data_IF_911887930412
#
_entry.id   IF_911887930412
#
_cell.length_a   1.000
_cell.length_b   1.000
_cell.length_c   1.000
_cell.angle_alpha   90.00
_cell.angle_beta   90.00
_cell.angle_gamma   90.00
#
_symmetry.space_group_name_H-M   'P 1'
#
loop_
_entity.id
_entity.type
_entity.pdbx_description
1 polymer ?
#
# COMPACT_ATOMS: atom_id res chain seq x y z
N UNK A 1 -15.00 -0.11 -3.34
CA UNK A 1 -14.90 -1.43 -4.17
C UNK A 1 -13.35 -1.38 -3.61
N UNK A 2 -12.86 -1.97 -3.49
CA UNK A 2 -11.19 -2.50 -3.79
C UNK A 2 -10.79 -2.36 -5.10
N UNK A 3 -9.60 -1.77 -5.58
CA UNK A 3 -9.50 -1.79 -7.28
C UNK A 3 -8.29 -2.90 -6.75
N UNK A 4 -8.47 -3.57 -7.33
CA UNK A 4 -7.88 -5.22 -8.09
C UNK A 4 -7.31 -5.11 -9.17
N UNK A 5 -6.54 -5.43 -9.73
CA UNK A 5 -5.61 -5.82 -10.65
C UNK A 5 -4.18 -6.52 -10.77
N UNK A 6 -5.15 -7.56 -12.03
CA UNK A 6 -4.69 -8.73 -11.87
C UNK A 6 -2.91 -8.49 -13.07
N UNK A 7 -2.24 -8.66 -12.39
CA UNK A 7 -0.52 -8.59 -13.63
C UNK A 7 0.35 -10.00 -13.63
N UNK A 8 0.71 -10.03 -14.96
CA UNK A 8 1.28 -11.24 -15.26
C UNK A 8 2.89 -10.81 -15.58
N UNK A 9 4.02 -11.85 -14.51
CA UNK A 9 5.38 -11.08 -14.65
C UNK A 9 5.63 -12.75 -15.81
N UNK A 10 6.43 -11.31 -16.43
CA UNK A 10 7.16 -12.52 -17.45
C UNK A 10 9.19 -12.29 -17.66
N UNK A 11 9.66 -13.27 -17.09
CA UNK A 11 10.98 -13.14 -17.05
C UNK A 11 11.68 -13.16 -18.19
N UNK A 12 12.85 -12.73 -18.69
CA UNK A 12 13.59 -12.49 -19.76
C UNK A 12 14.01 -13.55 -20.14
N UNK A 13 14.45 -14.64 -20.68
CA UNK A 13 15.41 -16.07 -21.08
C UNK A 13 17.19 -15.18 -20.77
N UNK A 14 17.08 -13.94 -21.27
CA UNK A 14 18.80 -13.48 -21.54
C UNK A 14 19.25 -12.64 -20.31
N UNK A 15 18.54 -12.43 -19.23
CA UNK A 15 19.13 -11.58 -18.56
C UNK A 15 17.48 -11.82 -17.04
N UNK A 16 18.70 -12.35 -16.06
CA UNK A 16 17.85 -12.56 -15.10
C UNK A 16 17.23 -11.35 -13.97
N UNK A 17 17.47 -10.32 -14.20
CA UNK A 17 17.22 -9.23 -13.77
C UNK A 17 16.12 -8.45 -14.58
N UNK A 18 16.08 -8.71 -15.60
CA UNK A 18 14.84 -7.85 -16.62
C UNK A 18 13.48 -8.79 -16.77
N UNK A 19 12.34 -8.38 -16.59
CA UNK A 19 11.39 -8.98 -16.83
C UNK A 19 10.54 -7.55 -17.27
N UNK A 20 8.93 -8.49 -18.08
CA UNK A 20 7.90 -7.18 -17.86
C UNK A 20 6.65 -7.29 -17.34
N UNK A 21 6.37 -6.79 -16.70
CA UNK A 21 5.19 -6.82 -16.10
C UNK A 21 3.42 -6.36 -17.11
N UNK A 22 2.51 -7.62 -17.27
CA UNK A 22 1.77 -6.90 -18.37
C UNK A 22 0.50 -6.84 -17.33
N UNK A 23 -0.52 -6.14 -17.82
CA UNK A 23 -1.86 -5.95 -17.27
C UNK A 23 -2.74 -6.97 -18.07
N UNK A 24 -3.16 -7.62 -17.21
CA UNK A 24 -4.13 -8.69 -17.12
C UNK A 24 -5.39 -7.76 -17.26
N UNK A 25 -6.71 -7.39 -18.38
CA UNK A 25 -7.98 -7.06 -18.30
C UNK A 25 -8.80 -7.92 -17.80
N UNK A 26 -8.53 -8.85 -18.63
CA UNK A 26 -9.73 -10.33 -18.55
C UNK A 26 -8.97 -11.83 -18.55
N UNK A 27 -9.07 -11.93 -16.85
CA UNK A 27 -8.15 -13.57 -17.13
C UNK A 27 -8.92 -14.96 -17.96
N UNK A 28 -10.25 -14.73 -17.80
CA UNK A 28 -10.53 -15.73 -18.03
C UNK A 28 -10.39 -15.84 -20.11
N UNK A 29 -10.47 -14.60 -19.84
CA UNK A 29 -9.57 -14.86 -22.19
C UNK A 29 -8.49 -15.15 -21.91
N UNK A 30 -6.88 -14.89 -21.30
CA UNK A 30 -6.10 -15.04 -21.37
C UNK A 30 -5.81 -16.78 -21.00
N UNK A 31 -6.87 -17.05 -19.87
CA UNK A 31 -6.20 -18.48 -19.68
C UNK A 31 -7.04 -19.66 -20.15
N UNK A 32 -8.43 -19.56 -20.62
CA UNK A 32 -9.58 -20.30 -21.10
C UNK A 32 -9.26 -21.03 -22.02
N UNK A 33 -8.10 -20.58 -23.27
CA UNK A 33 -7.42 -20.99 -24.43
C UNK A 33 -6.60 -22.54 -24.24
N UNK A 34 -5.95 -21.72 -22.89
CA UNK A 34 -4.78 -22.89 -22.55
C UNK A 34 -5.76 -24.00 -21.67
N UNK A 35 -6.66 -23.90 -20.83
CA UNK A 35 -7.70 -24.56 -20.38
C UNK A 35 -8.69 -25.89 -21.27
N UNK A 36 -9.03 -25.54 -22.04
CA UNK A 36 -10.26 -25.99 -22.82
C UNK A 36 -10.00 -26.07 -24.36
N UNK A 37 -10.68 -26.78 -24.85
CA UNK A 37 -10.20 -26.83 -26.62
C UNK A 37 -11.41 -26.62 -27.14
N UNK A 38 -12.76 -26.52 -25.88
CA UNK A 38 -14.17 -25.96 -26.35
C UNK A 38 -14.43 -24.80 -26.34
N UNK A 39 -14.99 -23.69 -26.67
CA UNK A 39 -15.34 -22.35 -27.05
C UNK A 39 -16.10 -21.71 -25.83
N UNK A 40 -16.13 -22.76 -24.80
CA UNK A 40 -16.92 -22.08 -23.79
C UNK A 40 -15.91 -21.22 -22.28
N UNK A 41 -16.84 -20.14 -22.33
CA UNK A 41 -15.92 -18.90 -21.32
C UNK A 41 -16.17 -19.96 -20.00
N UNK A 42 -14.89 -20.05 -19.18
CA UNK A 42 -14.23 -19.96 -17.90
C UNK A 42 -14.51 -19.15 -16.70
N UNK A 43 -14.64 -18.95 -15.60
CA UNK A 43 -14.64 -17.82 -14.85
C UNK A 43 -14.03 -17.92 -13.48
N UNK A 44 -12.68 -17.04 -13.00
CA UNK A 44 -12.02 -17.31 -12.60
C UNK A 44 -12.12 -16.20 -11.14
N UNK A 45 -12.10 -16.95 -10.05
CA UNK A 45 -11.62 -16.54 -8.56
C UNK A 45 -10.68 -16.17 -8.28
N UNK A 46 -10.67 -14.69 -8.10
CA UNK A 46 -9.13 -13.95 -8.83
C UNK A 46 -8.37 -14.36 -6.98
N UNK A 47 -8.89 -14.84 -6.09
CA UNK A 47 -8.51 -15.11 -4.99
C UNK A 47 -7.67 -16.68 -5.25
N UNK A 48 -8.71 -17.58 -5.57
CA UNK A 48 -7.95 -18.64 -5.20
C UNK A 48 -7.66 -19.20 -6.78
N UNK A 49 -7.81 -18.66 -7.43
CA UNK A 49 -7.65 -19.05 -9.27
C UNK A 49 -8.35 -20.46 -9.30
N UNK A 50 -9.67 -20.78 -8.85
CA UNK A 50 -9.92 -21.87 -9.31
C UNK A 50 -11.07 -21.01 -10.41
N UNK A 51 -11.85 -22.24 -11.47
CA UNK A 51 -12.32 -21.98 -12.34
C UNK A 51 -13.42 -22.02 -12.12
N UNK A 52 -14.59 -21.62 -12.89
CA UNK A 52 -16.12 -22.44 -12.78
C UNK A 52 -16.54 -22.07 -13.98
N UNK A 53 -17.90 -22.54 -14.49
CA UNK A 53 -18.55 -23.15 -15.85
C UNK A 53 -19.69 -21.09 -16.55
N UNK A 54 -19.84 -20.73 -15.09
CA UNK A 54 -20.93 -20.05 -15.11
C UNK A 54 -20.33 -19.10 -13.63
N UNK A 55 -20.99 -17.97 -14.05
CA UNK A 55 -20.95 -16.92 -13.59
C UNK A 55 -21.44 -16.51 -11.76
N UNK A 56 -22.68 -17.15 -12.01
CA UNK A 56 -23.34 -17.82 -10.60
C UNK A 56 -22.66 -18.49 -9.63
N UNK A 57 -22.00 -19.65 -9.91
CA UNK A 57 -21.25 -20.78 -9.40
C UNK A 57 -20.07 -20.06 -9.24
N UNK A 58 -19.23 -18.50 -9.27
CA UNK A 58 -18.28 -18.44 -9.11
C UNK A 58 -18.98 -16.76 -8.07
N UNK A 59 -19.87 -16.46 -8.09
CA UNK A 59 -20.36 -15.73 -7.51
C UNK A 59 -20.65 -16.48 -5.60
N UNK A 60 -21.37 -17.67 -6.59
CA UNK A 60 -21.33 -18.37 -4.96
C UNK A 60 -19.97 -18.86 -3.79
N UNK A 61 -19.28 -19.25 -4.61
CA UNK A 61 -17.92 -19.66 -4.22
C UNK A 61 -17.08 -18.28 -3.86
N UNK A 62 -17.39 -17.40 -4.23
CA UNK A 62 -16.51 -16.12 -4.07
C UNK A 62 -16.92 -15.50 -2.29
N UNK A 63 -18.07 -15.63 -2.31
CA UNK A 63 -18.68 -15.43 -0.65
C UNK A 63 -18.40 -16.46 0.37
N UNK A 64 -17.99 -17.98 0.09
CA UNK A 64 -17.70 -19.01 0.95
C UNK A 64 -15.53 -18.74 0.46
N UNK A 65 -15.01 -18.40 -0.56
CA UNK A 65 -13.60 -18.29 -0.78
C UNK A 65 -13.45 -16.71 0.24
N UNK A 66 -13.96 -15.96 0.44
CA UNK A 66 -13.52 -14.53 1.23
C UNK A 66 -13.37 -14.77 2.59
N UNK A 67 -14.58 -15.77 3.29
CA UNK A 67 -14.78 -16.08 4.84
C UNK A 67 -13.34 -17.40 5.15
N UNK A 68 -13.05 -17.70 4.41
CA UNK A 68 -11.54 -18.81 4.18
C UNK A 68 -10.28 -17.87 3.93
N UNK A 69 -9.81 -18.09 5.51
CA UNK A 69 -8.09 -17.07 5.70
C UNK A 69 -7.49 -18.29 5.12
N UNK A 70 -7.10 -17.92 3.32
CA UNK A 70 -5.80 -18.08 2.88
C UNK A 70 -4.85 -18.56 3.26
N UNK A 71 -4.28 -19.54 3.68
CA UNK A 71 -3.27 -19.83 4.60
C UNK A 71 -2.04 -19.66 4.15
N UNK A 72 -1.66 -18.62 4.87
CA UNK A 72 -0.03 -17.60 4.94
C UNK A 72 0.79 -18.70 5.46
N UNK A 73 2.13 -19.21 3.98
CA UNK A 73 2.59 -19.96 3.89
C UNK A 73 4.07 -19.21 4.34
N UNK A 74 4.32 -19.35 5.34
CA UNK A 74 5.35 -18.85 6.45
C UNK A 74 6.61 -19.40 5.62
N UNK A 75 7.63 -18.73 5.29
CA UNK A 75 8.85 -19.32 5.06
C UNK A 75 9.41 -20.03 5.21
N UNK A 76 10.29 -21.16 4.95
CA UNK A 76 10.77 -22.00 5.67
C UNK A 76 12.15 -21.56 6.03
N UNK A 77 12.68 -22.18 6.69
CA UNK A 77 14.48 -22.27 7.24
C UNK A 77 15.62 -21.83 6.01
N UNK A 78 14.90 -22.48 4.74
CA UNK A 78 15.63 -22.14 3.56
C UNK A 78 15.63 -21.03 2.71
N UNK A 79 14.03 -20.37 3.07
CA UNK A 79 13.40 -19.03 2.26
C UNK A 79 13.37 -18.00 3.39
N UNK A 80 13.88 -18.21 4.39
CA UNK A 80 13.90 -16.74 6.08
C UNK A 80 14.92 -15.90 5.47
N UNK A 81 15.19 -15.75 4.62
CA UNK A 81 15.59 -14.21 3.90
C UNK A 81 15.24 -14.24 3.01
N UNK A 82 14.65 -13.06 3.19
CA UNK A 82 13.72 -12.08 1.66
C UNK A 82 14.92 -10.94 1.66
N UNK A 83 15.93 -11.17 0.36
CA UNK A 83 16.62 -9.68 0.13
C UNK A 83 15.96 -8.84 -0.75
N UNK A 84 16.08 -7.74 -1.06
CA UNK A 84 15.61 -6.64 -2.30
C UNK A 84 16.69 -6.55 -3.06
N UNK A 85 16.78 -6.99 -4.23
CA UNK A 85 17.97 -6.86 -4.70
C UNK A 85 17.72 -5.65 -5.97
N UNK A 86 16.27 -5.05 -6.20
CA UNK A 86 16.50 -4.03 -6.59
C UNK A 86 15.60 -2.91 -6.33
N UNK A 87 16.64 -2.18 -4.90
CA UNK A 87 16.08 -0.61 -4.85
C UNK A 87 15.66 0.70 -5.94
N UNK A 88 16.35 0.09 -7.08
CA UNK A 88 16.04 1.21 -7.83
C UNK A 88 14.44 0.93 -8.33
N UNK A 89 13.77 -0.07 -8.48
CA UNK A 89 12.44 -0.73 -9.07
C UNK A 89 11.34 -0.76 -7.64
N UNK A 90 11.27 0.04 -6.37
CA UNK A 90 10.81 0.29 -5.81
C UNK A 90 9.79 1.72 -6.24
N UNK A 91 8.57 1.32 -6.49
CA UNK A 91 7.40 1.98 -6.90
C UNK A 91 7.46 3.96 -5.68
N UNK A 92 8.30 4.43 -6.12
CA UNK A 92 8.58 5.82 -5.80
C UNK A 92 7.36 6.30 -5.55
N UNK A 93 7.04 6.83 -4.43
CA UNK A 93 5.86 7.54 -3.37
C UNK A 93 6.04 8.62 -3.80
N UNK A 94 4.97 9.60 -4.63
CA UNK A 94 4.81 10.63 -4.60
C UNK A 94 5.22 11.36 -3.90
N UNK A 95 4.28 11.54 -2.56
CA UNK A 95 4.66 11.98 -1.28
C UNK A 95 4.93 11.33 -0.34
N UNK A 96 6.04 11.87 0.36
CA UNK A 96 6.13 11.22 2.22
C UNK A 96 5.89 12.60 3.28
N UNK A 97 5.08 11.80 3.96
CA UNK A 97 5.07 12.76 5.28
C UNK A 97 5.50 12.35 6.28
N UNK A 98 6.84 12.72 6.80
CA UNK A 98 7.27 12.41 8.29
C UNK A 98 6.79 13.28 9.21
N UNK A 99 6.43 12.52 10.22
CA UNK A 99 5.49 13.47 11.52
C UNK A 99 5.90 12.50 12.61
N UNK A 100 6.13 13.68 13.46
CA UNK A 100 6.60 13.96 15.10
C UNK A 100 6.01 14.47 15.99
N UNK A 101 5.73 13.71 17.22
CA UNK A 101 5.10 14.77 18.51
C UNK A 101 6.30 14.73 19.47
N UNK A 102 6.29 15.55 20.60
CA UNK A 102 6.24 16.01 21.71
C UNK A 102 5.81 15.59 22.81
N UNK A 103 5.62 15.14 24.04
CA UNK A 103 4.73 14.90 24.84
C UNK A 103 5.13 15.52 26.42
N UNK A 104 4.61 16.37 26.97
CA UNK A 104 4.84 16.71 28.51
C UNK A 104 4.52 15.47 29.06
N UNK A 105 5.14 14.44 30.07
CA UNK A 105 4.58 13.64 30.64
C UNK A 105 4.29 14.03 32.57
N UNK A 106 3.09 13.78 32.53
CA UNK A 106 2.70 14.16 33.96
C UNK A 106 2.41 12.78 34.70
N UNK A 107 3.38 13.12 36.28
CA UNK A 107 3.12 11.90 36.78
C UNK A 107 1.45 11.65 37.42
N UNK A 108 0.80 10.26 36.71
CA UNK A 108 -0.15 10.33 37.69
C UNK A 108 -0.03 10.03 39.13
N UNK A 109 -1.05 10.06 40.13
CA UNK A 109 -0.62 9.19 41.55
C UNK A 109 -1.66 8.03 41.58
N UNK A 110 -0.41 7.23 42.43
CA UNK A 110 -1.08 5.99 42.42
C UNK A 110 -2.51 5.90 42.94
N UNK A 111 -3.45 5.16 42.21
CA UNK A 111 -4.70 4.98 42.67
C UNK A 111 -4.99 3.92 44.06
N UNK A 112 -5.23 4.59 44.87
CA UNK A 112 -4.97 3.96 46.65
C UNK A 112 -5.84 2.27 46.12
N UNK A 113 -6.07 2.05 45.20
CA UNK A 113 -7.28 1.04 45.06
C UNK A 113 -6.04 -0.36 44.58
N UNK A 114 -6.07 -1.53 45.13
CA UNK A 114 -5.57 -3.05 45.13
C UNK A 114 -6.02 -3.40 43.74
N UNK A 115 -5.89 -2.40 42.81
CA UNK A 115 -5.51 -2.90 40.71
C UNK A 115 -4.34 -3.11 40.53
N UNK A 116 -4.07 -4.47 40.30
CA UNK A 116 -2.70 -4.66 39.68
C UNK A 116 -2.07 -4.06 38.35
N UNK A 117 -2.89 -3.04 38.04
CA UNK A 117 -2.29 -2.25 37.14
C UNK A 117 -2.15 -0.62 37.38
N UNK A 118 -1.43 0.06 37.45
CA UNK A 118 -1.29 1.63 37.66
C UNK A 118 -0.90 2.17 36.59
N UNK A 119 -1.61 3.60 36.22
CA UNK A 119 -0.93 4.51 35.27
C UNK A 119 0.18 4.95 35.64
N UNK A 120 1.04 4.68 34.74
CA UNK A 120 2.32 5.58 35.71
C UNK A 120 2.29 6.73 35.14
N UNK A 121 2.20 7.48 33.81
CA UNK A 121 2.01 8.84 33.84
C UNK A 121 1.30 8.89 32.67
N UNK A 122 0.48 10.09 32.32
CA UNK A 122 -0.34 10.27 31.60
C UNK A 122 0.66 11.44 30.33
N UNK A 123 0.48 11.00 29.41
CA UNK A 123 1.03 11.76 28.10
C UNK A 123 0.02 12.96 27.39
N UNK A 124 0.21 13.84 27.66
CA UNK A 124 -0.14 14.98 26.81
C UNK A 124 0.87 16.09 25.79
N UNK A 125 0.62 15.85 24.88
CA UNK A 125 1.05 16.50 23.33
C UNK A 125 0.96 17.84 23.66
N UNK A 126 2.24 18.35 23.57
CA UNK A 126 2.85 19.55 23.64
C UNK A 126 3.22 20.63 21.99
N UNK A 127 4.17 19.41 21.58
CA UNK A 127 4.25 20.05 20.37
C UNK A 127 4.13 19.15 18.79
N UNK A 128 3.70 19.01 18.29
CA UNK A 128 3.66 18.19 16.26
C UNK A 128 4.67 19.01 15.44
N UNK A 129 5.39 18.32 14.99
CA UNK A 129 6.31 18.80 13.91
C UNK A 129 5.88 17.45 12.61
N UNK A 130 5.42 18.15 11.45
CA UNK A 130 5.48 17.52 10.40
C UNK A 130 6.46 17.84 8.91
N UNK A 131 7.10 16.71 8.42
CA UNK A 131 7.94 17.27 6.89
C UNK A 131 7.04 16.68 5.97
N UNK A 132 6.42 17.57 4.75
CA UNK A 132 6.21 16.34 3.65
C UNK A 132 7.35 16.89 2.68
N UNK A 133 8.01 15.84 2.12
CA UNK A 133 8.86 15.61 1.07
C UNK A 133 7.58 15.28 -0.51
N UNK A 134 7.88 16.10 -1.17
CA UNK A 134 7.56 15.91 -2.73
C UNK A 134 8.11 15.12 -3.55
N UNK A 135 8.10 13.92 -4.73
CA UNK A 135 8.72 13.89 -5.58
C UNK A 135 8.18 14.79 -6.81
N UNK A 136 7.23 15.13 -7.15
CA UNK A 136 6.82 16.11 -7.99
C UNK A 136 7.19 17.54 -8.05
N UNK A 137 6.99 17.90 -7.31
CA UNK A 137 7.64 19.88 -7.25
C UNK A 137 8.21 19.90 -5.57
N UNK A 138 10.12 20.15 -5.93
CA UNK A 138 10.11 20.87 -4.40
C UNK A 138 9.47 21.64 -3.69
N UNK A 139 8.91 22.24 -4.15
CA UNK A 139 8.33 23.89 -4.07
C UNK A 139 7.11 23.12 -2.80
N UNK A 140 6.49 22.09 -3.10
CA UNK A 140 5.25 21.46 -2.31
C UNK A 140 6.16 20.85 -0.91
N UNK A 141 7.24 20.59 -1.17
CA UNK A 141 8.04 20.19 0.20
C UNK A 141 7.86 20.90 0.78
N UNK A 142 6.96 20.30 2.42
CA UNK A 142 7.08 21.76 3.37
C UNK A 142 7.38 21.16 4.67
N UNK A 143 7.90 22.16 5.93
CA UNK A 143 8.18 21.62 7.18
C UNK A 143 7.42 22.20 7.83
N UNK A 144 6.06 21.84 8.79
CA UNK A 144 5.15 22.60 9.57
C UNK A 144 5.55 22.30 10.76
N UNK A 145 5.35 23.18 11.65
CA UNK A 145 5.22 22.38 12.93
C UNK A 145 4.47 23.29 14.34
N UNK A 146 3.92 23.21 15.66
CA UNK A 146 2.97 24.25 16.36
C UNK A 146 3.48 23.44 18.12
N UNK A 147 3.35 24.45 19.05
CA UNK A 147 3.84 24.04 20.18
C UNK A 147 2.72 25.09 20.93
N UNK A 148 2.56 24.50 22.04
CA UNK A 148 1.38 25.33 23.10
C UNK A 148 -0.04 24.52 22.98
N UNK A 149 -0.80 24.84 23.71
CA UNK A 149 -1.95 24.53 24.17
C UNK A 149 -3.37 23.94 22.93
N UNK A 150 -2.77 24.43 22.16
CA UNK A 150 -3.63 24.11 20.74
C UNK A 150 -2.52 23.14 19.27
N UNK A 151 -2.08 22.60 20.15
CA UNK A 151 -1.19 21.76 18.95
C UNK A 151 -2.24 20.22 18.56
N UNK A 152 -2.88 20.15 19.10
CA UNK A 152 -3.91 18.95 18.78
C UNK A 152 -4.80 19.51 17.07
N UNK A 153 -5.43 20.77 17.43
CA UNK A 153 -5.84 21.51 16.29
C UNK A 153 -5.33 21.50 14.83
N UNK A 154 -4.11 21.14 14.67
CA UNK A 154 -2.51 21.41 13.72
C UNK A 154 -2.85 19.55 13.27
N UNK A 155 -3.50 18.20 13.71
CA UNK A 155 -3.83 17.46 13.01
C UNK A 155 -5.00 17.33 12.19
N UNK A 156 -5.96 18.70 12.32
CA UNK A 156 -6.64 18.73 10.68
C UNK A 156 -6.22 19.15 9.85
N UNK A 157 -4.92 19.94 9.95
CA UNK A 157 -3.84 20.13 8.57
C UNK A 157 -3.30 19.19 7.94
N UNK A 158 -3.05 18.08 8.74
CA UNK A 158 -2.66 16.70 7.98
C UNK A 158 -3.90 16.03 7.89
N UNK A 159 -5.25 16.60 7.57
CA UNK A 159 -6.72 15.92 7.17
C UNK A 159 -6.64 16.76 6.07
N UNK A 160 -6.44 18.06 6.12
CA UNK A 160 -6.58 19.29 5.18
C UNK A 160 -4.93 18.46 3.86
N UNK A 161 -3.98 18.14 4.12
CA UNK A 161 -3.01 17.63 2.87
C UNK A 161 -3.42 16.48 2.75
N UNK A 162 -3.75 15.40 3.33
CA UNK A 162 -4.34 14.26 3.03
C UNK A 162 -5.05 14.40 1.70
N UNK A 163 -6.18 15.24 1.90
CA UNK A 163 -7.39 15.94 0.64
C UNK A 163 -6.68 16.67 -0.72
N UNK A 164 -6.01 16.78 -0.55
CA UNK A 164 -5.18 18.06 -1.20
C UNK A 164 -4.04 16.89 -2.39
N UNK A 165 -3.11 16.00 -1.42
CA UNK A 165 -2.60 15.10 -1.99
C UNK A 165 -3.33 13.88 -2.84
N UNK A 166 -4.83 13.66 -2.60
CA UNK A 166 -5.51 12.66 -2.99
C UNK A 166 -6.37 13.22 -4.15
N UNK A 167 -6.92 14.80 -4.41
CA UNK A 167 -6.47 15.21 -5.73
C UNK A 167 -5.81 15.42 -6.55
N UNK A 168 -4.28 15.44 -5.98
CA UNK A 168 -3.57 15.64 -6.71
C UNK A 168 -2.61 14.23 -7.38
N UNK A 169 -3.35 13.02 -6.71
CA UNK A 169 -2.79 11.85 -7.32
C UNK A 169 -3.76 10.99 -7.90
N UNK A 170 -4.79 11.44 -7.99
CA UNK A 170 -6.49 10.92 -8.30
C UNK A 170 -7.25 12.07 -9.94
N UNK A 171 -6.68 13.02 -9.08
CA UNK A 171 -6.90 14.30 -10.48
C UNK A 171 -6.03 14.49 -11.74
N UNK A 172 -4.81 14.19 -11.81
CA UNK A 172 -4.03 14.21 -12.62
C UNK A 172 -4.04 12.79 -13.38
N UNK A 173 -4.26 12.34 -14.45
CA UNK A 173 -4.64 10.81 -14.91
C UNK A 173 -3.45 10.01 -14.44
N UNK A 174 -3.81 8.84 -14.09
CA UNK A 174 -2.86 7.93 -13.44
C UNK A 174 -1.21 7.46 -14.09
N UNK A 175 -1.06 7.74 -15.82
CA UNK A 175 0.37 7.33 -15.64
C UNK A 175 0.85 8.23 -17.25
N UNK A 176 0.74 9.16 -16.94
CA UNK A 176 1.56 9.73 -18.07
C UNK A 176 3.32 10.12 -17.73
N UNK A 177 3.45 10.09 -16.39
CA UNK A 177 4.98 10.72 -16.09
C UNK A 177 5.86 9.53 -15.75
N UNK A 178 5.65 8.45 -15.77
CA UNK A 178 6.63 7.62 -14.85
C UNK A 178 7.96 6.86 -15.97
N UNK A 179 7.23 7.32 -16.93
CA UNK A 179 8.29 6.15 -18.14
C UNK A 179 9.19 7.69 -18.64
N UNK A 180 9.21 8.88 -18.33
CA UNK A 180 10.54 10.08 -19.04
C UNK A 180 11.43 10.40 -18.29
N UNK A 181 11.58 10.07 -16.88
CA UNK A 181 12.57 10.62 -16.46
C UNK A 181 13.86 9.71 -15.57
N UNK A 182 13.79 8.16 -15.92
CA UNK A 182 15.47 7.42 -16.18
C UNK A 182 15.86 7.67 -17.29
N UNK A 183 15.49 8.33 -18.48
CA UNK A 183 16.76 8.78 -19.41
C UNK A 183 17.51 10.04 -19.05
N UNK A 184 18.27 10.72 -18.38
CA UNK A 184 18.75 11.67 -18.26
C UNK A 184 19.59 11.71 -16.84
N UNK A 185 21.11 11.36 -17.43
CA UNK A 185 22.03 12.16 -16.45
C UNK A 185 23.04 10.69 -16.61
N UNK A 186 23.69 10.78 -17.64
CA UNK A 186 25.11 10.06 -17.51
C UNK A 186 25.74 11.48 -18.39
N UNK A 187 26.79 12.16 -17.48
CA UNK A 187 27.86 12.69 -17.95
C UNK A 187 28.90 12.63 -17.07
#
# INVERSE_FOLDING_TARGET
>A
MEKHANILYMQSPCDDNAGHFAYIKDLSRLVSSQINKKEHKKYFCDRCLHYFSSSEKLQSNTTDCEKKQCAIRLPSEDDKWLEFKNHTNKERLPFVIYTDLECVLWRTEPAEKEDASYTYQQHEIFSIGYYVRSLYDDVLSVYRFRCGEDCVAFVRQLEDLAHQVKILLFGECPYKNVVERTVGGIS
#
